data_IF_015834799722
#
_entry.id   IF_015834799722
#
_cell.length_a   1.000
_cell.length_b   1.000
_cell.length_c   1.000
_cell.angle_alpha   90.00
_cell.angle_beta   90.00
_cell.angle_gamma   90.00
#
_symmetry.space_group_name_H-M   'P 1'
#
loop_
_entity.id
_entity.type
_entity.pdbx_description
1 polymer ?
#
# COMPACT_ATOMS: atom_id res chain seq x y z
N UNK A 1 0.34 64.73 28.06
CA UNK A 1 -0.57 63.55 27.75
C UNK A 1 -0.56 63.12 26.52
N UNK A 2 0.13 63.78 25.06
CA UNK A 2 -0.12 62.94 24.02
C UNK A 2 1.36 62.13 23.20
N UNK A 3 2.37 62.11 24.54
CA UNK A 3 3.62 61.10 24.04
C UNK A 3 3.30 59.56 24.81
N UNK A 4 2.52 59.61 25.75
CA UNK A 4 1.75 58.10 26.62
C UNK A 4 1.61 57.73 25.26
N UNK A 5 1.15 57.80 24.42
CA UNK A 5 -0.77 57.44 23.39
C UNK A 5 0.97 57.53 22.15
N UNK A 6 1.61 57.52 21.81
CA UNK A 6 2.65 57.56 21.01
C UNK A 6 3.39 56.61 21.14
N UNK A 7 3.78 56.10 22.44
CA UNK A 7 4.83 55.03 22.60
C UNK A 7 4.16 53.90 23.25
N UNK A 8 2.91 53.64 23.54
CA UNK A 8 1.97 52.66 23.43
C UNK A 8 1.57 52.24 22.07
N UNK A 9 1.40 53.37 21.49
CA UNK A 9 1.07 52.65 19.62
C UNK A 9 1.85 51.77 19.16
N UNK A 10 3.38 52.74 19.35
CA UNK A 10 4.48 52.10 18.53
C UNK A 10 4.90 50.58 19.01
N UNK A 11 4.38 50.38 20.68
CA UNK A 11 4.53 49.30 21.61
C UNK A 11 3.48 48.28 20.79
N UNK A 12 2.19 48.69 20.39
CA UNK A 12 1.39 47.25 19.87
C UNK A 12 1.74 47.04 18.47
N UNK A 13 2.53 48.39 17.85
CA UNK A 13 2.37 47.62 16.33
C UNK A 13 3.74 46.70 16.79
N UNK A 14 4.87 46.57 17.15
CA UNK A 14 5.84 46.02 17.46
C UNK A 14 5.56 44.46 17.84
N UNK A 15 4.50 44.97 19.10
CA UNK A 15 3.61 43.23 19.43
C UNK A 15 2.85 42.74 18.20
N UNK A 16 2.31 43.44 17.37
CA UNK A 16 1.61 42.89 15.93
C UNK A 16 2.42 41.69 15.58
N UNK A 17 3.38 42.69 14.58
CA UNK A 17 4.77 42.46 13.73
C UNK A 17 5.32 40.85 14.31
N UNK A 18 5.46 41.16 16.04
CA UNK A 18 6.20 39.69 16.46
C UNK A 18 5.05 38.43 16.90
N UNK A 19 3.73 38.66 16.58
CA UNK A 19 2.34 37.88 17.00
C UNK A 19 2.32 37.55 15.59
N UNK A 20 2.08 38.14 14.42
CA UNK A 20 1.84 37.52 12.85
C UNK A 20 3.03 36.98 12.77
N UNK A 21 4.08 37.13 13.09
CA UNK A 21 5.62 36.61 12.46
C UNK A 21 5.35 34.95 13.53
N UNK A 22 5.18 34.78 14.26
CA UNK A 22 4.86 33.66 15.70
C UNK A 22 3.29 32.36 14.84
N UNK A 23 2.95 33.28 14.40
CA UNK A 23 1.26 32.78 14.56
C UNK A 23 1.58 31.75 13.05
N UNK A 24 2.38 32.90 12.49
CA UNK A 24 2.55 32.11 10.73
C UNK A 24 3.77 30.68 11.03
N UNK A 25 4.49 31.11 11.77
CA UNK A 25 5.25 29.80 12.28
C UNK A 25 5.40 28.74 12.87
N UNK A 26 3.93 28.70 14.00
CA UNK A 26 3.09 27.70 14.33
C UNK A 26 2.55 26.84 13.56
N UNK A 27 1.72 27.71 12.62
CA UNK A 27 0.18 27.21 11.78
C UNK A 27 1.43 26.20 10.77
N UNK A 28 2.63 26.47 10.44
CA UNK A 28 3.54 25.81 9.38
C UNK A 28 3.98 24.48 10.06
N UNK A 29 4.41 24.97 11.36
CA UNK A 29 4.88 23.55 11.88
C UNK A 29 3.76 22.29 11.81
N UNK A 30 2.44 22.72 12.64
CA UNK A 30 1.30 22.14 12.46
C UNK A 30 1.34 21.27 11.55
N UNK A 31 0.83 21.91 10.64
CA UNK A 31 0.14 21.68 9.41
C UNK A 31 1.43 20.66 8.75
N UNK A 32 2.38 20.80 9.30
CA UNK A 32 4.00 19.88 8.25
C UNK A 32 3.95 18.16 9.16
N UNK A 33 3.35 19.12 10.71
CA UNK A 33 3.53 17.72 11.93
C UNK A 33 2.15 16.63 11.57
N UNK A 34 1.18 17.13 11.15
CA UNK A 34 -0.14 16.57 10.29
C UNK A 34 0.03 15.74 9.31
N UNK A 35 1.05 16.45 8.40
CA UNK A 35 1.07 15.59 7.10
C UNK A 35 1.94 14.45 6.88
N UNK A 36 2.77 14.59 7.77
CA UNK A 36 4.15 13.83 8.39
C UNK A 36 2.91 12.38 8.54
N UNK A 37 2.47 12.59 9.66
CA UNK A 37 1.92 11.59 10.71
C UNK A 37 0.84 10.85 9.14
N UNK A 38 0.12 11.67 8.48
CA UNK A 38 -0.92 10.97 7.55
C UNK A 38 -0.12 10.10 7.03
N UNK A 39 0.66 10.62 6.56
CA UNK A 39 2.01 9.76 5.04
C UNK A 39 2.34 8.67 5.67
N UNK A 40 3.11 8.92 6.69
CA UNK A 40 3.90 7.44 7.44
C UNK A 40 2.49 6.14 7.84
N UNK A 41 1.24 6.87 8.15
CA UNK A 41 0.20 5.94 8.38
C UNK A 41 -0.31 5.43 7.45
N UNK A 42 -0.47 6.25 6.43
CA UNK A 42 -0.87 5.12 4.95
C UNK A 42 -0.35 4.61 4.56
N UNK A 43 1.24 4.37 4.32
CA UNK A 43 2.37 3.79 4.03
C UNK A 43 2.42 2.22 4.60
N UNK A 44 2.54 2.86 6.07
CA UNK A 44 2.29 1.39 7.30
C UNK A 44 0.81 0.47 6.59
N UNK A 45 -0.27 1.42 6.56
CA UNK A 45 -1.79 0.44 6.43
C UNK A 45 -1.50 0.09 4.85
N UNK A 46 -0.67 0.26 3.81
CA UNK A 46 -0.64 -0.33 2.58
C UNK A 46 0.49 -1.34 2.67
N UNK A 47 1.61 -1.57 3.39
CA UNK A 47 2.42 -2.31 3.77
C UNK A 47 1.81 -3.51 4.36
N UNK A 48 0.83 -3.21 5.43
CA UNK A 48 0.06 -4.06 6.05
C UNK A 48 -1.20 -4.95 5.10
N UNK A 49 -1.61 -4.13 4.13
CA UNK A 49 -2.89 -4.76 3.42
C UNK A 49 -1.56 -5.84 2.36
N UNK A 50 -0.26 -5.58 1.94
CA UNK A 50 0.44 -5.62 0.75
C UNK A 50 0.70 -7.40 1.78
N UNK A 51 1.26 -7.54 2.97
CA UNK A 51 1.01 -9.06 3.85
C UNK A 51 0.66 -9.26 3.95
N UNK A 52 -0.47 -8.87 4.61
CA UNK A 52 -2.08 -9.84 4.40
C UNK A 52 -2.52 -10.46 3.27
N UNK A 53 -1.83 -10.14 2.01
CA UNK A 53 -2.22 -10.44 0.67
C UNK A 53 -1.62 -11.72 0.49
N UNK A 54 -0.55 -11.31 0.74
CA UNK A 54 0.82 -12.83 0.80
C UNK A 54 0.63 -13.60 1.41
N UNK A 55 -0.06 -13.58 2.66
CA UNK A 55 -0.30 -14.38 3.75
C UNK A 55 -2.03 -15.21 3.14
N UNK A 56 -2.87 -14.49 2.65
CA UNK A 56 -3.78 -15.37 1.83
C UNK A 56 -3.33 -16.40 0.40
N UNK A 57 -2.95 -15.55 0.04
CA UNK A 57 -2.16 -16.73 -1.26
C UNK A 57 -1.34 -17.78 -0.33
N UNK A 58 -0.96 -17.47 1.00
CA UNK A 58 0.10 -18.45 1.18
C UNK A 58 -0.53 -19.87 1.82
N UNK A 59 -1.40 -19.41 2.55
CA UNK A 59 -2.84 -20.41 3.20
C UNK A 59 -3.76 -20.89 1.76
N UNK A 60 -3.85 -20.21 0.43
CA UNK A 60 -4.39 -20.64 -0.63
C UNK A 60 -3.75 -22.00 -1.27
N UNK A 61 -2.03 -21.87 -0.87
CA UNK A 61 -0.89 -22.53 -2.07
C UNK A 61 -0.73 -23.80 -0.73
N UNK A 62 -1.27 -23.53 0.63
CA UNK A 62 -0.65 -24.62 1.65
C UNK A 62 -2.11 -25.46 1.51
N UNK A 63 -3.50 -24.95 1.12
CA UNK A 63 -4.81 -25.74 1.33
C UNK A 63 -4.10 -26.84 -0.20
N UNK A 64 -4.07 -26.28 -1.28
CA UNK A 64 -3.86 -26.40 -2.47
C UNK A 64 -2.78 -27.92 -2.67
N UNK A 65 -1.28 -27.83 -1.53
CA UNK A 65 -0.35 -28.47 -1.79
C UNK A 65 -0.32 -29.40 -0.71
N UNK A 66 -1.47 -29.82 -0.43
CA UNK A 66 -1.46 -31.26 0.45
C UNK A 66 -0.39 -32.26 0.41
N UNK A 67 0.73 -31.91 1.59
CA UNK A 67 1.66 -33.21 1.29
C UNK A 67 2.95 -32.78 0.39
N UNK A 68 3.20 -31.54 -0.09
CA UNK A 68 4.51 -31.29 -1.03
C UNK A 68 5.31 -30.13 -0.37
N UNK A 69 6.47 -30.25 0.26
CA UNK A 69 7.26 -29.18 0.31
C UNK A 69 7.44 -28.24 -0.92
N UNK A 70 6.70 -27.39 -1.53
CA UNK A 70 7.92 -26.89 -2.12
C UNK A 70 9.10 -26.10 -1.25
N UNK A 71 10.17 -25.93 -2.14
CA UNK A 71 11.16 -24.45 -1.71
C UNK A 71 10.88 -23.19 -1.42
N UNK A 72 11.18 -22.75 -0.63
CA UNK A 72 10.79 -21.59 -0.15
C UNK A 72 10.75 -20.29 -1.78
N UNK A 73 11.43 -20.66 -2.52
CA UNK A 73 12.48 -20.08 -3.73
C UNK A 73 10.57 -20.24 -4.32
N UNK A 74 10.33 -21.61 -4.90
CA UNK A 74 9.29 -21.83 -6.16
C UNK A 74 8.21 -21.11 -5.06
N UNK A 75 7.78 -21.26 -3.80
CA UNK A 75 7.02 -21.01 -3.75
C UNK A 75 6.51 -19.42 -3.39
N UNK A 76 7.27 -18.55 -3.38
CA UNK A 76 7.61 -16.97 -3.73
C UNK A 76 7.03 -16.81 -5.10
N UNK A 77 7.76 -17.38 -6.00
CA UNK A 77 7.41 -17.37 -7.79
C UNK A 77 5.90 -17.55 -7.78
N UNK A 78 5.39 -18.95 -7.55
CA UNK A 78 3.94 -19.00 -7.37
C UNK A 78 3.21 -18.58 -6.42
N UNK A 79 3.23 -17.16 -5.64
CA UNK A 79 2.39 -16.41 -4.97
C UNK A 79 2.86 -15.37 -6.03
N UNK A 80 3.23 -14.81 -6.72
CA UNK A 80 3.67 -13.90 -7.53
C UNK A 80 2.68 -14.38 -8.92
N UNK A 81 2.98 -14.98 -9.37
CA UNK A 81 2.47 -15.52 -10.85
C UNK A 81 0.76 -15.79 -10.76
N UNK A 82 0.81 -16.06 -9.54
CA UNK A 82 -1.05 -16.01 -8.44
C UNK A 82 -1.69 -14.53 -8.28
N UNK A 83 -1.04 -13.97 -8.07
CA UNK A 83 -0.86 -12.60 -7.70
C UNK A 83 -1.42 -11.76 -8.58
N UNK A 84 -0.20 -11.84 -10.08
CA UNK A 84 -0.47 -11.24 -11.46
C UNK A 84 -1.47 -11.57 -12.24
N UNK A 85 -2.44 -13.21 -12.18
CA UNK A 85 -3.36 -13.86 -12.62
C UNK A 85 -4.32 -12.96 -12.25
N UNK A 86 -4.74 -12.83 -10.73
CA UNK A 86 -6.00 -12.77 -9.84
C UNK A 86 -6.24 -11.33 -10.57
N UNK A 87 -5.10 -10.56 -10.50
CA UNK A 87 -5.08 -8.75 -11.68
C UNK A 87 -5.94 -8.66 -12.82
N UNK A 88 -5.81 -10.40 -13.33
CA UNK A 88 -5.95 -10.36 -15.00
C UNK A 88 -5.27 -10.10 -15.83
N UNK A 89 -3.83 -10.16 -15.69
CA UNK A 89 -2.56 -10.10 -16.41
C UNK A 89 -2.73 -11.66 -17.58
N UNK A 90 -2.53 -11.57 -18.72
CA UNK A 90 -2.43 -12.53 -19.44
C UNK A 90 -1.18 -13.39 -19.40
N UNK A 91 -1.42 -14.62 -19.54
CA UNK A 91 -0.62 -15.51 -19.20
C UNK A 91 0.80 -15.20 -20.17
N UNK A 92 0.58 -14.53 -21.04
CA UNK A 92 2.05 -14.39 -21.86
C UNK A 92 3.18 -13.22 -21.00
N UNK A 93 2.05 -12.27 -20.28
CA UNK A 93 2.52 -10.96 -19.80
C UNK A 93 3.28 -11.72 -18.55
N UNK A 94 2.75 -12.23 -18.00
CA UNK A 94 2.94 -13.25 -16.65
C UNK A 94 4.49 -13.99 -16.82
N UNK A 95 4.59 -14.71 -18.13
CA UNK A 95 5.66 -15.33 -18.77
C UNK A 95 6.35 -14.52 -18.76
N UNK A 96 6.52 -12.95 -19.76
CA UNK A 96 7.64 -12.34 -19.95
C UNK A 96 7.85 -11.73 -18.58
N UNK A 97 7.20 -11.33 -17.84
CA UNK A 97 7.33 -10.69 -16.52
C UNK A 97 8.45 -11.28 -15.33
N UNK A 98 8.01 -12.76 -15.00
CA UNK A 98 8.87 -13.66 -14.31
C UNK A 98 9.95 -14.19 -14.98
N UNK A 99 10.29 -14.13 -16.39
CA UNK A 99 11.13 -14.90 -16.80
C UNK A 99 11.01 -16.65 -17.00
N UNK A 100 9.40 -17.14 -16.75
CA UNK A 100 9.11 -18.29 -17.21
C UNK A 100 8.71 -18.34 -18.80
N UNK A 101 8.54 -19.49 -18.91
CA UNK A 101 7.70 -20.17 -20.13
C UNK A 101 6.01 -20.20 -20.21
N UNK A 102 5.57 -19.97 -20.76
CA UNK A 102 3.97 -19.87 -21.02
C UNK A 102 3.65 -21.06 -20.54
N UNK A 103 4.19 -22.85 -20.67
CA UNK A 103 3.41 -23.65 -20.21
C UNK A 103 4.08 -23.66 -18.56
N UNK A 104 5.16 -23.11 -18.11
CA UNK A 104 5.94 -23.19 -16.90
C UNK A 104 4.68 -22.57 -15.96
N UNK A 105 3.93 -21.26 -16.60
CA UNK A 105 3.09 -20.09 -15.90
C UNK A 105 1.61 -20.81 -15.98
N UNK A 106 1.40 -21.90 -16.81
CA UNK A 106 0.30 -22.64 -17.17
C UNK A 106 0.11 -23.71 -16.16
N UNK A 107 1.66 -24.47 -16.08
CA UNK A 107 1.05 -25.78 -15.22
C UNK A 107 1.11 -25.30 -13.65
N UNK A 108 1.74 -24.02 -13.16
CA UNK A 108 1.87 -23.44 -11.94
C UNK A 108 0.28 -22.83 -11.48
N UNK A 109 -0.23 -22.69 -12.93
CA UNK A 109 -2.31 -21.89 -12.17
C UNK A 109 -3.07 -23.24 -12.38
N UNK A 110 -3.03 -24.19 -12.98
CA UNK A 110 -3.23 -25.54 -13.64
C UNK A 110 -4.49 -25.95 -11.85
N UNK A 111 -3.52 -26.27 -10.88
CA UNK A 111 -4.27 -26.76 -9.34
C UNK A 111 -4.88 -25.61 -8.86
N UNK A 112 -5.01 -23.69 -9.47
CA UNK A 112 -5.73 -22.85 -8.61
C UNK A 112 -6.78 -22.71 -10.00
N UNK A 113 -7.16 -22.98 -10.87
CA UNK A 113 -7.92 -22.99 -12.41
C UNK A 113 -9.30 -23.85 -12.00
N UNK A 114 -8.78 -24.91 -11.46
CA UNK A 114 -9.99 -25.95 -11.82
C UNK A 114 -11.12 -25.54 -10.87
N UNK A 115 -11.03 -24.74 -9.65
CA UNK A 115 -12.01 -24.42 -8.62
C UNK A 115 -12.65 -23.88 -8.89
N UNK A 116 -12.89 -22.73 -10.12
CA UNK A 116 -13.65 -21.43 -10.10
C UNK A 116 -14.86 -22.17 -11.35
N UNK A 117 -14.89 -23.20 -12.23
CA UNK A 117 -15.56 -23.12 -13.46
C UNK A 117 -16.72 -24.14 -12.45
N UNK A 118 -16.52 -24.60 -12.00
CA UNK A 118 -17.43 -25.70 -11.41
C UNK A 118 -18.99 -25.18 -10.82
N UNK A 119 -18.72 -23.80 -9.99
CA UNK A 119 -19.18 -23.30 -9.12
C UNK A 119 -20.51 -22.41 -10.10
N UNK A 120 -19.50 -22.07 -11.20
CA UNK A 120 -20.62 -21.41 -12.47
C UNK A 120 -21.70 -22.34 -12.61
N UNK A 121 -21.57 -23.61 -13.37
CA UNK A 121 -22.82 -24.91 -14.06
C UNK A 121 -23.63 -24.40 -13.09
N UNK A 122 -23.95 -24.40 -11.94
CA UNK A 122 -25.30 -24.54 -10.88
C UNK A 122 -26.16 -23.60 -11.28
N UNK A 123 -26.10 -22.73 -12.17
CA UNK A 123 -26.80 -21.50 -12.34
C UNK A 123 -27.15 -21.57 -13.54
N UNK A 124 -27.78 -22.92 -14.13
CA UNK A 124 -28.22 -22.89 -15.74
C UNK A 124 -29.73 -23.46 -15.29
#
# INVERSE_FOLDING_TARGET
MEWTLAILFIAAAILLITSVIKAKQTSKSEQREIDVIHLSVMEEIAQLQKQIRHLELDIEILEKQTGVQLASKDRMVLREVLDLHRRKYSVETIAAQKKLTQAEVEEMLAPYLTGKEERRSVLQ
#
